data_IF_233749746718
#
_entry.id   IF_233749746718
#
_cell.length_a   1.000
_cell.length_b   1.000
_cell.length_c   1.000
_cell.angle_alpha   90.00
_cell.angle_beta   90.00
_cell.angle_gamma   90.00
#
_symmetry.space_group_name_H-M   'P 1'
#
loop_
_entity.id
_entity.type
_entity.pdbx_description
1 polymer ?
#
# COMPACT_ATOMS: atom_id res chain seq x y z
N UNK A 1 -5.81 21.15 -15.32
CA UNK A 1 -4.46 21.00 -14.07
C UNK A 1 -4.59 20.13 -13.49
N UNK A 2 -3.72 19.21 -13.54
CA UNK A 2 -3.59 18.29 -12.09
C UNK A 2 -2.51 19.42 -11.13
N UNK A 3 -3.21 19.24 -9.78
CA UNK A 3 -1.85 20.18 -8.65
C UNK A 3 -1.01 18.99 -8.22
N UNK A 4 0.01 20.17 -8.04
CA UNK A 4 1.31 19.70 -7.65
C UNK A 4 1.05 18.53 -6.48
N UNK A 5 -0.04 19.09 -5.76
CA UNK A 5 -0.05 18.18 -3.99
C UNK A 5 -0.26 16.64 -4.62
N UNK A 6 -1.18 16.61 -5.97
CA UNK A 6 -1.84 15.27 -6.33
C UNK A 6 -1.00 14.30 -7.16
N UNK A 7 0.30 15.23 -7.52
CA UNK A 7 1.59 14.53 -7.97
C UNK A 7 2.65 14.07 -6.93
N UNK A 8 2.48 15.26 -6.13
CA UNK A 8 3.34 14.34 -4.88
C UNK A 8 3.11 13.40 -4.00
N UNK A 9 1.64 13.18 -4.22
CA UNK A 9 1.22 12.54 -3.11
C UNK A 9 1.30 11.01 -4.22
N UNK A 10 1.23 11.17 -5.24
CA UNK A 10 1.13 9.84 -6.40
C UNK A 10 2.76 8.97 -6.14
N UNK A 11 4.14 10.36 -6.24
CA UNK A 11 5.17 9.94 -5.81
C UNK A 11 5.65 9.46 -4.33
N UNK A 12 5.05 10.02 -3.56
CA UNK A 12 4.99 9.19 -2.19
C UNK A 12 4.24 7.85 -1.94
N UNK A 13 3.55 7.89 -2.81
CA UNK A 13 2.83 6.57 -2.61
C UNK A 13 3.75 5.25 -3.10
N UNK A 14 3.77 6.07 -4.15
CA UNK A 14 5.20 4.92 -5.08
C UNK A 14 6.39 4.20 -4.27
N UNK A 15 7.22 5.11 -3.93
CA UNK A 15 8.24 5.19 -2.88
C UNK A 15 7.45 4.44 -2.00
N UNK A 16 6.56 4.17 -0.88
CA UNK A 16 6.56 3.95 0.04
C UNK A 16 6.25 2.26 -0.20
N UNK A 17 5.56 2.06 -1.61
CA UNK A 17 5.11 1.14 -2.12
C UNK A 17 6.52 -0.21 -2.76
N UNK A 18 7.06 0.61 -3.23
CA UNK A 18 8.79 0.03 -3.41
C UNK A 18 9.36 -0.36 -2.18
N UNK A 19 9.26 0.24 -1.44
CA UNK A 19 10.23 -0.15 0.48
C UNK A 19 9.43 -1.31 0.98
N UNK A 20 7.90 -1.46 0.63
CA UNK A 20 7.44 -2.77 1.08
C UNK A 20 7.48 -3.95 0.30
N UNK A 21 7.81 -3.60 -0.83
CA UNK A 21 8.16 -4.66 -1.77
C UNK A 21 9.70 -5.42 -1.27
N UNK A 22 10.68 -4.13 -1.04
CA UNK A 22 12.04 -4.53 -0.99
C UNK A 22 12.26 -5.62 0.80
N UNK A 23 10.94 -4.73 1.09
CA UNK A 23 10.88 -5.15 2.80
C UNK A 23 10.53 -6.54 2.57
N UNK A 24 9.52 -7.04 2.11
CA UNK A 24 8.65 -8.41 1.92
C UNK A 24 9.44 -9.58 1.11
N UNK A 25 10.21 -8.71 0.39
CA UNK A 25 11.54 -10.13 -0.30
C UNK A 25 12.26 -10.65 0.83
N UNK A 26 13.13 -9.13 1.05
CA UNK A 26 14.18 -9.72 2.20
C UNK A 26 13.76 -10.42 3.43
N UNK A 27 12.33 -10.21 3.94
CA UNK A 27 11.94 -11.16 4.91
C UNK A 27 11.51 -12.82 4.52
N UNK A 28 10.97 -12.51 3.28
CA UNK A 28 10.61 -14.05 2.53
C UNK A 28 12.22 -15.26 2.20
N UNK A 29 12.84 -13.79 2.15
CA UNK A 29 14.05 -14.89 2.03
C UNK A 29 14.51 -15.61 3.42
N UNK A 30 14.45 -15.15 4.87
CA UNK A 30 14.95 -15.86 5.96
C UNK A 30 13.50 -16.67 6.42
N UNK A 31 12.33 -16.06 6.34
CA UNK A 31 11.03 -17.24 6.52
C UNK A 31 10.54 -17.42 5.15
N UNK A 32 10.45 -18.56 5.19
CA UNK A 32 9.18 -19.24 3.77
C UNK A 32 7.34 -18.81 4.59
N UNK A 33 7.17 -18.20 3.79
CA UNK A 33 5.63 -17.21 4.01
C UNK A 33 5.54 -16.01 4.05
N UNK A 34 6.39 -15.25 5.04
CA UNK A 34 6.78 -13.68 4.79
C UNK A 34 5.76 -13.05 3.64
N UNK A 35 5.98 -13.38 2.32
CA UNK A 35 5.66 -12.44 1.09
C UNK A 35 4.00 -12.91 1.32
N UNK A 36 3.50 -13.99 1.83
CA UNK A 36 2.01 -14.86 1.89
C UNK A 36 1.41 -14.15 2.92
N UNK A 37 1.76 -13.71 4.12
CA UNK A 37 1.64 -13.32 5.40
C UNK A 37 1.41 -11.40 4.77
N UNK A 38 2.06 -11.02 4.07
CA UNK A 38 1.47 -10.03 3.93
C UNK A 38 0.78 -9.50 2.11
N UNK A 39 0.88 -10.73 1.52
CA UNK A 39 0.22 -10.57 0.29
C UNK A 39 -1.32 -9.71 0.02
N UNK A 40 -2.02 -9.91 0.79
CA UNK A 40 -3.45 -9.03 0.83
C UNK A 40 -3.62 -7.63 1.17
N UNK A 41 -1.84 -6.90 1.74
CA UNK A 41 -1.52 -5.48 2.15
C UNK A 41 -0.90 -5.17 0.71
N UNK A 42 0.13 -5.58 -0.08
CA UNK A 42 0.49 -5.60 -1.41
C UNK A 42 -0.66 -5.59 -2.53
N UNK A 43 -1.44 -6.24 -2.36
CA UNK A 43 -2.69 -6.11 -3.33
C UNK A 43 -3.38 -4.96 -3.04
N UNK A 44 -3.78 -4.69 -2.19
CA UNK A 44 -4.82 -4.23 -1.41
C UNK A 44 -3.92 -2.09 -2.20
N UNK A 45 -2.70 -2.56 -1.67
CA UNK A 45 -1.81 -0.93 -1.97
C UNK A 45 -1.66 -0.74 -3.32
N UNK A 46 -1.13 -1.90 -4.01
CA UNK A 46 -1.59 -1.80 -5.40
C UNK A 46 -3.02 -1.40 -6.21
N UNK A 47 -3.50 -1.90 -5.72
CA UNK A 47 -4.81 -1.36 -6.25
C UNK A 47 -5.19 0.23 -5.82
N UNK A 48 -4.71 0.57 -4.79
CA UNK A 48 -5.05 2.02 -4.58
C UNK A 48 -3.87 3.11 -5.48
N UNK A 49 -2.76 2.37 -5.55
CA UNK A 49 -2.16 3.54 -6.46
C UNK A 49 -2.92 3.53 -8.08
N UNK A 50 -2.78 2.38 -8.38
CA UNK A 50 -3.63 2.06 -9.71
C UNK A 50 -4.79 3.17 -10.30
N UNK A 51 -5.51 3.13 -8.60
CA UNK A 51 -6.94 3.94 -8.66
C UNK A 51 -6.57 5.91 -8.62
N UNK A 52 -5.42 5.75 -7.62
CA UNK A 52 -5.20 7.14 -7.08
C UNK A 52 -4.72 7.49 -8.96
N UNK A 53 -4.16 6.76 -9.32
CA UNK A 53 -3.31 7.37 -10.90
C UNK A 53 -4.33 7.77 -11.94
N UNK A 54 -5.38 6.64 -11.69
CA UNK A 54 -6.38 6.98 -13.05
C UNK A 54 -7.44 8.19 -12.74
N UNK A 55 -7.31 8.34 -11.47
CA UNK A 55 -8.26 9.65 -11.02
C UNK A 55 -7.31 10.54 -10.94
N UNK A 56 -5.96 11.02 -11.03
CA UNK A 56 -5.05 11.83 -10.98
C UNK A 56 -5.11 12.46 -12.77
N UNK A 57 -5.44 11.73 -13.84
CA UNK A 57 -5.59 11.20 -15.21
C UNK A 57 -6.80 11.71 -15.48
N UNK A 58 -7.89 11.81 -14.67
CA UNK A 58 -8.98 12.03 -15.10
C UNK A 58 -9.26 13.72 -14.81
N UNK A 59 -8.87 13.80 -13.61
CA UNK A 59 -8.65 15.31 -12.86
C UNK A 59 -7.82 16.52 -13.90
N UNK A 60 -6.78 15.64 -14.15
CA UNK A 60 -5.95 16.61 -15.85
C UNK A 60 -6.91 16.87 -16.82
N UNK A 61 -8.16 15.83 -17.15
CA UNK A 61 -8.51 16.30 -18.40
C UNK A 61 -9.84 16.99 -18.21
N UNK A 62 -10.87 16.94 -16.95
CA UNK A 62 -11.85 17.57 -16.40
C UNK A 62 -11.62 18.01 -15.39
N UNK A 63 -12.17 19.07 -15.27
CA UNK A 63 -12.07 20.16 -13.99
C UNK A 63 -13.51 18.99 -12.88
N UNK A 64 -14.17 18.63 -13.18
CA UNK A 64 -15.39 17.95 -12.40
C UNK A 64 -14.22 16.93 -11.59
N UNK A 65 -13.25 16.01 -12.01
CA UNK A 65 -12.81 15.01 -10.95
C UNK A 65 -12.15 15.85 -10.44
N UNK A 66 -11.27 17.05 -10.02
CA UNK A 66 -10.75 16.83 -9.29
C UNK A 66 -10.83 16.74 -7.90
N UNK A 67 -11.75 17.29 -7.59
CA UNK A 67 -12.36 17.17 -5.70
C UNK A 67 -11.88 15.92 -5.93
N UNK A 68 -12.91 14.93 -6.49
CA UNK A 68 -12.88 13.11 -6.40
C UNK A 68 -11.32 12.45 -6.28
N UNK A 69 -10.71 13.43 -6.91
CA UNK A 69 -9.07 12.99 -7.46
C UNK A 69 -8.74 13.20 -5.74
N UNK A 70 -8.93 14.07 -5.15
CA UNK A 70 -8.08 15.37 -3.97
C UNK A 70 -8.81 14.22 -2.63
N UNK A 71 -9.92 13.83 -2.71
CA UNK A 71 -10.67 13.14 -1.66
C UNK A 71 -9.90 11.44 -1.72
N UNK A 72 -10.14 11.10 -2.82
CA UNK A 72 -9.36 9.64 -2.92
C UNK A 72 -8.00 9.59 -2.58
N UNK A 73 -7.16 10.57 -3.21
CA UNK A 73 -6.00 10.82 -2.89
C UNK A 73 -5.43 10.61 -1.24
N UNK A 74 -6.53 11.18 -0.58
CA UNK A 74 -6.12 11.40 0.82
C UNK A 74 -6.46 10.53 1.13
N UNK A 75 -7.61 9.75 0.99
CA UNK A 75 -7.82 8.55 1.51
C UNK A 75 -6.96 7.44 1.55
N UNK A 76 -6.35 7.42 0.35
CA UNK A 76 -5.56 6.09 -0.02
C UNK A 76 -4.05 6.25 0.43
N UNK A 77 -3.72 7.75 0.66
CA UNK A 77 -2.32 8.04 1.56
C UNK A 77 -2.70 7.47 2.88
N UNK A 78 -3.44 7.89 3.47
CA UNK A 78 -3.71 6.94 5.45
C UNK A 78 -4.16 5.49 4.82
N UNK A 79 -4.36 4.69 4.17
CA UNK A 79 -4.35 3.59 3.79
C UNK A 79 -3.35 3.03 3.54
N UNK A 80 -2.38 3.24 2.53
CA UNK A 80 -1.19 3.01 2.55
C UNK A 80 -0.14 3.39 3.86
N UNK A 81 -0.32 4.59 4.21
CA UNK A 81 0.55 4.61 5.64
C UNK A 81 0.58 3.86 6.39
N UNK A 82 -0.61 3.12 6.87
CA UNK A 82 -1.26 2.12 7.62
C UNK A 82 -0.45 1.06 7.04
N UNK A 83 -0.78 0.33 5.81
CA UNK A 83 0.02 -0.66 5.56
C UNK A 83 1.23 -1.14 5.29
N UNK A 84 1.79 0.20 5.23
CA UNK A 84 3.50 0.78 5.26
C UNK A 84 4.03 0.49 6.53
N UNK A 85 3.41 0.85 7.42
CA UNK A 85 3.95 1.24 9.21
C UNK A 85 3.80 -0.43 9.44
N UNK A 86 2.82 -1.24 8.78
CA UNK A 86 2.96 -2.49 9.66
C UNK A 86 3.67 -3.59 9.37
N UNK A 87 3.72 -3.27 7.51
CA UNK A 87 4.89 -4.17 6.95
C UNK A 87 6.25 -4.07 7.40
N UNK A 88 6.65 -2.39 7.04
CA UNK A 88 7.95 -2.26 7.74
C UNK A 88 8.27 -2.83 9.10
N UNK A 89 7.62 -2.67 10.31
CA UNK A 89 8.07 -3.19 11.26
C UNK A 89 7.25 -4.30 11.80
N UNK A 90 6.57 -5.17 10.49
CA UNK A 90 6.71 -6.77 10.92
C UNK A 90 7.65 -7.77 11.02
N UNK A 91 7.95 -8.12 11.95
CA UNK A 91 8.58 -9.53 11.99
C UNK A 91 9.05 -10.62 11.66
N UNK A 92 9.52 -11.50 11.93
CA UNK A 92 9.19 -12.99 11.75
C UNK A 92 8.97 -13.78 12.37
N UNK A 93 8.52 -13.36 14.28
CA UNK A 93 8.28 -13.42 15.05
C UNK A 93 6.42 -13.35 15.02
N UNK A 94 6.35 -11.58 14.20
CA UNK A 94 4.79 -11.60 13.81
C UNK A 94 4.04 -13.03 12.93
N UNK A 95 5.02 -13.32 12.12
CA UNK A 95 4.43 -14.72 11.27
C UNK A 95 4.21 -15.59 12.13
N UNK A 96 4.99 -15.75 12.82
CA UNK A 96 5.00 -17.34 13.99
C UNK A 96 3.44 -17.09 14.71
N UNK A 97 3.14 -15.83 15.44
CA UNK A 97 2.02 -15.73 16.23
C UNK A 97 0.91 -15.94 15.52
N UNK A 98 0.68 -15.55 14.17
CA UNK A 98 -0.31 -15.61 13.09
C UNK A 98 -0.22 -16.67 12.70
N UNK A 99 0.72 -17.43 12.90
CA UNK A 99 0.40 -18.94 12.60
C UNK A 99 0.07 -20.12 13.57
N UNK A 100 0.83 -20.04 14.69
CA UNK A 100 0.11 -20.22 15.93
C UNK A 100 -1.40 -20.09 16.41
N UNK A 101 -2.15 -18.99 16.08
CA UNK A 101 -2.91 -18.32 16.32
C UNK A 101 -4.18 -19.14 15.31
N UNK A 102 -3.81 -19.40 14.15
CA UNK A 102 -4.54 -20.23 13.13
C UNK A 102 -4.65 -21.63 13.97
N UNK A 103 -3.91 -22.23 13.94
CA UNK A 103 -3.55 -23.56 14.79
C UNK A 103 -4.44 -23.70 15.95
N UNK A 104 -4.37 -22.60 16.71
CA UNK A 104 -5.50 -23.00 17.28
C UNK A 104 -7.20 -22.68 17.68
N UNK A 105 -7.38 -22.47 16.42
CA UNK A 105 -8.83 -21.87 16.18
C UNK A 105 -8.80 -23.09 15.44
N UNK A 106 -8.30 -24.00 14.53
CA UNK A 106 -8.19 -25.56 14.32
C UNK A 106 -8.87 -26.64 15.33
#
# INVERSE_FOLDING_TARGET
EMSASLVGSEMCIRDRFSEMIARVEAGDKELCGFKDFHARRLVETAGHIIITYLLARQAGESEEYVNSAKVFCKLAEGKISEAYTYVMNSTLEDVELFKAVIEETE
#
